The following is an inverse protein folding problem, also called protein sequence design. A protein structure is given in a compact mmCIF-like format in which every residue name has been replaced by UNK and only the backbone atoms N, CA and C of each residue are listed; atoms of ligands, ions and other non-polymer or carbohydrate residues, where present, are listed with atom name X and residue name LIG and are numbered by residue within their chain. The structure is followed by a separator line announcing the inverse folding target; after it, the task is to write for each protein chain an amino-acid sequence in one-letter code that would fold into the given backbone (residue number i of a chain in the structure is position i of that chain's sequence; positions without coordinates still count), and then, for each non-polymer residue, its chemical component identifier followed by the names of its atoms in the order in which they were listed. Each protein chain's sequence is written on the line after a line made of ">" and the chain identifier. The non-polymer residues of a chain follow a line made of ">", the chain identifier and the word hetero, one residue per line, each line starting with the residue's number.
data_IF_551574566021
#
_entry.id   IF_551574566021
#
_cell.length_a   1.000
_cell.length_b   1.000
_cell.length_c   1.000
_cell.angle_alpha   90.00
_cell.angle_beta   90.00
_cell.angle_gamma   90.00
#
_symmetry.space_group_name_H-M   'P 1'
#
loop_
_entity.id
_entity.type
_entity.pdbx_description
1 polymer ?
#
# COMPACT_ATOMS: atom_id res chain seq x y z
N UNK A 1 28.87 14.32 23.35
CA UNK A 1 27.23 15.35 22.88
C UNK A 1 27.07 14.05 21.39
N UNK A 2 26.72 13.31 21.18
CA UNK A 2 26.45 13.17 19.41
C UNK A 2 25.68 13.95 19.01
N UNK A 3 25.66 14.60 18.07
CA UNK A 3 24.97 15.44 16.89
C UNK A 3 23.91 14.51 16.16
N UNK A 4 22.74 14.58 16.14
CA UNK A 4 21.79 13.75 15.57
C UNK A 4 21.80 13.99 13.94
N UNK A 5 21.91 13.24 13.17
CA UNK A 5 21.90 12.68 11.88
C UNK A 5 20.98 13.71 10.58
N UNK A 6 20.27 14.56 11.16
CA UNK A 6 19.15 15.25 11.03
C UNK A 6 19.96 16.80 10.78
N UNK A 7 20.59 17.46 11.90
CA UNK A 7 21.27 18.21 11.87
C UNK A 7 22.02 19.02 10.01
N UNK A 8 22.00 17.65 9.43
CA UNK A 8 22.72 18.02 8.17
C UNK A 8 21.90 17.98 7.37
N UNK A 9 20.58 17.77 7.26
CA UNK A 9 19.26 18.25 6.18
C UNK A 9 19.04 19.95 5.89
N UNK A 10 19.75 21.03 7.42
CA UNK A 10 19.32 22.01 6.80
C UNK A 10 20.70 22.94 6.23
N UNK A 11 21.90 22.41 6.08
CA UNK A 11 22.92 23.08 5.44
C UNK A 11 22.77 22.90 3.71
N UNK A 12 22.90 23.83 3.49
CA UNK A 12 23.02 24.08 1.47
C UNK A 12 23.54 22.53 0.82
N UNK A 13 22.88 22.19 -0.14
CA UNK A 13 23.54 21.18 -0.64
C UNK A 13 24.84 21.85 -1.06
N UNK A 14 25.75 20.98 -1.14
CA UNK A 14 27.41 20.88 -1.52
C UNK A 14 27.39 21.44 -2.81
N UNK A 15 28.16 22.56 -3.31
CA UNK A 15 28.32 22.76 -4.31
C UNK A 15 28.28 22.16 -5.69
N UNK A 16 27.34 21.85 -6.07
CA UNK A 16 26.59 20.52 -6.93
C UNK A 16 25.31 19.90 -7.25
N UNK A 17 25.26 19.73 -6.14
CA UNK A 17 23.69 19.01 -5.98
C UNK A 17 22.44 19.72 -6.27
N UNK A 18 21.76 19.75 -7.62
CA UNK A 18 20.24 20.16 -8.05
C UNK A 18 19.40 19.47 -6.82
N UNK A 19 18.74 20.90 -6.42
CA UNK A 19 17.28 20.47 -5.55
C UNK A 19 16.23 20.06 -6.56
N UNK A 20 16.16 18.93 -5.84
CA UNK A 20 15.22 17.58 -6.52
C UNK A 20 13.87 17.75 -5.87
N UNK A 21 13.10 18.84 -5.86
CA UNK A 21 11.65 18.62 -5.75
C UNK A 21 11.24 17.50 -6.28
N UNK A 22 10.81 16.67 -4.89
CA UNK A 22 10.09 15.16 -5.37
C UNK A 22 8.80 15.95 -4.87
N UNK A 23 7.55 15.45 -5.60
CA UNK A 23 6.39 15.30 -5.45
C UNK A 23 5.63 14.71 -4.09
N UNK A 24 5.09 15.29 -3.84
CA UNK A 24 4.63 14.86 -2.51
C UNK A 24 4.20 13.19 -2.45
N UNK A 25 3.42 13.06 -3.70
CA UNK A 25 3.13 11.69 -3.85
C UNK A 25 4.11 10.77 -3.80
N UNK A 26 5.52 10.92 -4.46
CA UNK A 26 6.15 10.33 -4.90
C UNK A 26 6.67 9.68 -3.63
N UNK A 27 7.04 10.90 -2.65
CA UNK A 27 7.51 10.90 -0.99
C UNK A 27 6.86 9.93 -0.15
N UNK A 28 5.45 9.93 -0.49
CA UNK A 28 4.64 9.12 0.50
C UNK A 28 4.36 7.77 -0.36
N UNK A 29 4.87 7.12 -1.35
CA UNK A 29 4.66 6.21 -2.41
C UNK A 29 4.76 4.99 -1.48
N UNK A 30 6.15 5.14 -1.43
CA UNK A 30 6.59 4.14 -0.36
C UNK A 30 6.04 3.54 0.62
N UNK A 31 5.45 4.64 1.84
CA UNK A 31 4.58 4.75 3.01
C UNK A 31 3.33 4.13 2.51
N UNK A 32 2.68 4.45 1.16
CA UNK A 32 1.30 3.92 1.06
C UNK A 32 1.40 2.63 0.22
N UNK A 33 2.48 2.40 0.09
CA UNK A 33 3.40 0.18 -0.32
C UNK A 33 2.86 -0.48 0.61
N UNK A 34 3.37 0.63 1.76
CA UNK A 34 3.78 -0.31 3.14
C UNK A 34 2.36 -0.12 3.69
N UNK A 35 1.36 0.80 3.86
CA UNK A 35 0.11 0.67 4.42
C UNK A 35 -0.77 -0.18 4.12
N UNK A 36 -0.86 -0.12 2.48
CA UNK A 36 -1.50 -1.14 1.62
C UNK A 36 -1.12 -2.24 1.99
N UNK A 37 0.23 -2.97 1.72
CA UNK A 37 0.43 -4.14 2.06
C UNK A 37 0.02 -4.66 3.83
N UNK A 38 0.03 -4.10 4.96
CA UNK A 38 -0.37 -4.80 6.31
C UNK A 38 -1.81 -4.18 5.92
N UNK A 39 -2.73 -3.36 5.31
CA UNK A 39 -4.37 -3.67 5.45
C UNK A 39 -3.96 -5.03 4.65
N UNK A 40 -4.09 -5.07 3.47
CA UNK A 40 -4.01 -6.62 3.12
C UNK A 40 -3.96 -7.78 3.46
N UNK A 41 -2.95 -7.75 4.76
CA UNK A 41 -2.48 -8.68 5.49
C UNK A 41 -3.67 -8.92 6.70
N UNK A 42 -3.90 -7.44 6.98
CA UNK A 42 -4.59 -7.31 8.39
C UNK A 42 -6.30 -8.18 8.08
N UNK A 43 -6.85 -7.84 9.32
CA UNK A 43 -8.22 -8.19 9.18
C UNK A 43 -9.02 -7.34 8.55
N UNK A 44 -8.64 -6.35 8.18
CA UNK A 44 -9.22 -5.15 7.91
C UNK A 44 -9.87 -5.71 6.02
N UNK A 45 -8.44 -5.79 5.17
CA UNK A 45 -9.19 -6.33 3.85
C UNK A 45 -10.20 -7.63 3.76
N UNK A 46 -10.24 -8.84 5.09
CA UNK A 46 -11.18 -9.39 4.91
C UNK A 46 -12.29 -8.99 5.67
N UNK A 47 -12.62 -7.38 5.93
CA UNK A 47 -13.72 -7.10 6.13
C UNK A 47 -15.06 -7.04 5.01
N UNK A 48 -15.92 -7.68 5.30
CA UNK A 48 -16.87 -7.12 4.15
C UNK A 48 -17.53 -6.14 3.66
N UNK A 49 -17.83 -5.55 4.72
CA UNK A 49 -17.97 -3.60 5.18
C UNK A 49 -16.97 -2.79 4.12
N UNK A 50 -15.75 -2.95 4.24
CA UNK A 50 -14.39 -2.26 3.95
C UNK A 50 -14.57 -2.59 2.14
N UNK A 51 -14.37 -0.96 1.47
CA UNK A 51 -14.45 -1.32 0.00
C UNK A 51 -12.77 -0.31 -0.34
N UNK A 52 -12.28 -0.43 -0.78
CA UNK A 52 -10.76 0.01 -0.71
C UNK A 52 -10.81 0.62 -2.54
N UNK A 53 -11.45 -0.20 -3.18
CA UNK A 53 -11.97 0.39 -4.99
C UNK A 53 -13.43 0.25 -5.26
N UNK A 54 -13.82 0.68 -5.97
CA UNK A 54 -15.25 0.68 -6.39
C UNK A 54 -15.44 -0.40 -7.21
N UNK A 55 -14.63 -1.66 -7.95
CA UNK A 55 -14.42 -2.53 -8.63
C UNK A 55 -14.78 -3.80 -7.59
N UNK A 56 -14.52 -3.63 -6.09
CA UNK A 56 -14.80 -4.39 -4.75
C UNK A 56 -16.08 -4.29 -4.02
N UNK A 57 -17.12 -3.63 -4.80
CA UNK A 57 -18.21 -3.23 -4.42
C UNK A 57 -18.92 -5.01 -4.92
N UNK A 58 -19.27 -4.65 -5.85
CA UNK A 58 -20.40 -5.82 -6.79
C UNK A 58 -19.52 -7.67 -5.71
N UNK A 59 -18.34 -7.81 -5.80
CA UNK A 59 -17.82 -9.26 -5.41
C UNK A 59 -18.15 -9.38 -4.06
N UNK A 60 -18.16 -8.41 -3.35
CA UNK A 60 -18.60 -8.20 -2.21
C UNK A 60 -20.14 -8.50 -1.85
N UNK A 61 -20.73 -8.03 -2.47
CA UNK A 61 -22.49 -7.81 -2.36
C UNK A 61 -22.68 -8.34 -2.63
N UNK A 62 -22.55 -9.64 -3.88
CA UNK A 62 -23.13 -10.59 -4.55
C UNK A 62 -23.33 -11.78 -3.80
N UNK A 63 -22.08 -12.19 -3.06
CA UNK A 63 -22.99 -13.34 -2.22
C UNK A 63 -24.05 -13.05 -1.30
N UNK A 64 -23.92 -12.24 -0.62
CA UNK A 64 -25.71 -11.59 0.01
C UNK A 64 -26.90 -11.95 -0.76
N UNK A 65 -26.98 -11.21 -2.03
CA UNK A 65 -27.56 -11.04 -3.13
C UNK A 65 -28.06 -12.72 -3.60
N UNK A 66 -26.77 -13.75 -3.57
CA UNK A 66 -27.19 -15.12 -4.00
C UNK A 66 -28.07 -15.31 -3.04
N UNK A 67 -27.31 -15.32 -1.88
CA UNK A 67 -28.07 -15.89 -0.57
C UNK A 67 -29.38 -15.72 -0.14
N UNK A 68 -30.09 -14.43 -0.01
CA UNK A 68 -31.12 -13.48 0.13
C UNK A 68 -32.49 -13.96 -0.96
N UNK A 69 -31.74 -14.47 -2.44
CA UNK A 69 -32.77 -15.17 -3.23
C UNK A 69 -33.14 -16.21 -3.49
N UNK A 70 -32.45 -16.80 -2.88
CA UNK A 70 -32.16 -18.75 -2.51
C UNK A 70 -33.39 -19.08 -1.28
N UNK A 71 -33.50 -17.71 -0.60
CA UNK A 71 -34.70 -17.74 0.66
C UNK A 71 -36.31 -18.11 0.26
N UNK A 72 -36.80 -19.40 0.87
CA UNK A 72 -38.17 -19.57 0.41
C UNK A 72 -39.46 -18.81 0.66
N UNK A 73 -39.01 -18.09 1.65
CA UNK A 73 -39.49 -16.56 2.44
C UNK A 73 -38.56 -15.27 2.17
N UNK A 74 -38.69 -14.62 1.13
CA UNK A 74 -37.87 -13.88 0.98
C UNK A 74 -38.70 -12.39 1.60
N UNK A 75 -37.88 -11.93 2.53
CA UNK A 75 -37.80 -10.39 3.61
C UNK A 75 -37.55 -9.50 2.60
N UNK A 76 -38.51 -8.59 2.80
CA UNK A 76 -38.25 -6.90 1.91
C UNK A 76 -37.31 -6.93 2.36
N UNK A 77 -36.43 -6.44 1.46
CA UNK A 77 -34.98 -5.16 1.39
C UNK A 77 -34.96 -3.97 1.60
N UNK A 78 -34.14 -3.28 2.59
CA UNK A 78 -34.58 -1.81 2.98
C UNK A 78 -32.80 -1.36 2.88
N UNK A 79 -32.97 -0.13 2.01
CA UNK A 79 -31.44 0.76 1.94
C UNK A 79 -31.76 1.77 2.47
N UNK A 80 -30.79 2.30 2.80
CA UNK A 80 -30.29 3.64 3.55
C UNK A 80 -28.92 4.29 2.70
N UNK A 81 -29.53 5.29 2.45
CA UNK A 81 -28.29 6.31 1.96
C UNK A 81 -27.59 7.00 3.15
N UNK A 82 -26.39 7.40 2.64
CA UNK A 82 -25.71 8.02 4.15
C UNK A 82 -24.46 8.76 3.43
N UNK A 83 -24.36 10.50 3.21
CA UNK A 83 -23.43 10.67 2.20
C UNK A 83 -22.17 11.45 3.88
N UNK A 84 -20.90 11.53 3.93
CA UNK A 84 -20.15 12.02 5.14
C UNK A 84 -19.57 13.22 4.48
N UNK A 85 -20.46 14.48 4.60
CA UNK A 85 -19.29 15.63 4.19
C UNK A 85 -18.22 15.58 5.28
N UNK A 86 -16.89 16.01 4.16
CA UNK A 86 -15.98 16.40 4.78
C UNK A 86 -15.18 15.70 5.42
N UNK A 87 -15.09 14.21 4.77
CA UNK A 87 -14.28 13.13 5.14
C UNK A 87 -12.66 13.23 5.09
N UNK A 88 -12.00 14.14 4.80
CA UNK A 88 -10.63 14.19 4.67
C UNK A 88 -10.22 14.99 5.66
N UNK A 89 -11.41 16.72 5.96
CA UNK A 89 -10.83 17.69 6.98
C UNK A 89 -11.32 17.11 8.17
N UNK A 90 -12.02 16.44 8.51
CA UNK A 90 -12.42 16.21 9.88
C UNK A 90 -12.20 14.84 10.70
N UNK A 91 -11.14 14.51 10.16
CA UNK A 91 -10.08 13.55 10.43
C UNK A 91 -8.92 14.14 11.82
N UNK A 92 -9.57 13.17 12.47
CA UNK A 92 -8.71 13.84 14.08
C UNK A 92 -7.10 13.51 13.72
N UNK A 93 -6.13 13.97 13.56
CA UNK A 93 -4.40 13.86 13.17
C UNK A 93 -4.32 12.80 13.94
N UNK A 94 -4.59 13.35 15.42
CA UNK A 94 -3.64 12.66 16.43
C UNK A 94 -4.31 10.94 17.13
N UNK A 95 -5.68 10.95 16.50
CA UNK A 95 -6.33 9.70 16.66
C UNK A 95 -5.84 9.13 15.55
N UNK A 96 -5.61 9.57 14.05
CA UNK A 96 -5.11 8.76 13.10
C UNK A 96 -4.10 8.08 13.34
N UNK A 97 -2.75 8.60 13.99
CA UNK A 97 -1.86 8.66 14.01
C UNK A 97 -1.47 6.99 15.31
N UNK A 98 -2.35 6.89 16.14
CA UNK A 98 -2.54 6.31 16.72
C UNK A 98 -2.81 4.94 16.13
N UNK A 99 -4.11 5.07 15.35
CA UNK A 99 -4.53 3.85 14.92
C UNK A 99 -3.59 3.29 13.90
N UNK A 100 -2.25 4.34 13.17
CA UNK A 100 -1.65 3.36 12.01
C UNK A 100 -0.64 3.05 12.62
N UNK A 101 0.01 3.27 14.10
CA UNK A 101 0.94 3.29 14.40
C UNK A 101 0.89 1.52 14.95
N UNK A 102 0.16 1.17 15.40
CA UNK A 102 -0.02 -0.91 15.28
C UNK A 102 -0.04 -1.47 14.14
N UNK A 103 -0.19 -0.95 13.28
CA UNK A 103 -0.11 -1.41 11.54
C UNK A 103 0.75 -1.65 11.56
N UNK A 104 1.89 -0.91 11.41
CA UNK A 104 3.15 -1.34 10.75
C UNK A 104 3.92 -2.09 12.33
N UNK A 105 3.52 -3.56 11.67
CA UNK A 105 3.99 -4.84 12.61
C UNK A 105 5.54 -4.93 12.70
N UNK A 106 5.81 -5.17 11.35
CA UNK A 106 7.41 -5.42 10.78
C UNK A 106 8.69 -4.40 11.64
N UNK A 107 9.40 -5.15 12.85
CA UNK A 107 10.45 -4.09 13.07
C UNK A 107 11.53 -4.00 12.81
N UNK A 108 12.15 -5.30 11.67
CA UNK A 108 12.72 -5.26 11.01
C UNK A 108 12.87 -4.29 9.74
N UNK A 109 11.90 -3.62 9.63
CA UNK A 109 11.26 -3.07 8.42
C UNK A 109 10.77 -3.65 7.29
N UNK A 110 10.66 -3.05 5.86
CA UNK A 110 9.94 -3.69 4.83
C UNK A 110 11.13 -3.34 3.74
N UNK A 111 10.74 -4.48 3.11
CA UNK A 111 11.35 -4.56 1.61
C UNK A 111 10.41 -3.97 0.31
N UNK A 112 11.07 -2.92 -0.30
CA UNK A 112 10.15 -2.83 -1.36
C UNK A 112 10.62 -3.42 -2.74
N UNK A 113 10.38 -4.32 -3.10
CA UNK A 113 10.95 -4.93 -4.49
C UNK A 113 10.17 -5.02 -5.66
N UNK A 114 10.87 -4.38 -6.40
CA UNK A 114 10.11 -3.83 -8.15
C UNK A 114 10.39 -4.95 -9.13
N UNK A 115 9.34 -4.84 -9.57
CA UNK A 115 9.19 -6.25 -10.43
C UNK A 115 8.75 -5.22 -12.18
N UNK A 116 9.50 -6.06 -13.20
CA UNK A 116 8.47 -5.74 -14.50
C UNK A 116 7.65 -6.66 -15.04
N UNK A 117 6.46 -6.66 -15.68
CA UNK A 117 5.36 -7.25 -16.06
C UNK A 117 5.28 -7.42 -17.66
N UNK A 118 5.56 -8.29 -18.39
CA UNK A 118 5.30 -8.58 -19.62
C UNK A 118 4.33 -9.05 -19.86
N UNK A 119 3.34 -8.44 -21.20
CA UNK A 119 2.47 -9.46 -21.04
C UNK A 119 2.49 -9.58 -22.78
N UNK A 120 2.39 -11.08 -23.49
CA UNK A 120 2.26 -11.57 -24.40
C UNK A 120 1.64 -10.87 -25.69
N UNK A 121 0.36 -10.43 -24.88
CA UNK A 121 -0.72 -10.29 -25.75
C UNK A 121 -0.77 -8.25 -26.63
N UNK A 122 0.17 -7.98 -26.10
CA UNK A 122 0.08 -6.73 -26.80
C UNK A 122 1.66 -5.67 -27.18
N UNK A 123 2.69 -6.73 -27.28
CA UNK A 123 3.79 -6.66 -27.58
C UNK A 123 4.33 -5.77 -26.57
N UNK A 124 4.21 -4.55 -25.92
CA UNK A 124 4.50 -3.41 -25.21
C UNK A 124 5.23 -4.16 -23.87
N UNK A 125 6.31 -4.06 -23.38
CA UNK A 125 6.71 -4.21 -22.62
C UNK A 125 7.26 -2.82 -21.43
N UNK A 126 5.96 -2.00 -20.58
CA UNK A 126 6.39 -1.19 -19.44
C UNK A 126 5.18 -1.08 -18.44
N UNK A 127 5.26 -1.46 -17.80
CA UNK A 127 4.76 -0.89 -16.16
C UNK A 127 5.73 -2.01 -15.17
N UNK A 128 6.73 -0.93 -14.68
CA UNK A 128 7.36 -1.36 -13.27
C UNK A 128 6.35 -1.14 -12.14
N UNK A 129 6.16 -2.25 -11.52
CA UNK A 129 5.13 -2.67 -10.12
C UNK A 129 6.27 -2.72 -8.97
N UNK A 130 6.04 -2.34 -7.89
CA UNK A 130 7.12 -2.44 -6.70
C UNK A 130 5.72 -3.52 -5.90
N UNK A 131 6.44 -4.36 -5.38
CA UNK A 131 5.67 -5.03 -4.16
C UNK A 131 6.89 -4.41 -2.89
N UNK A 132 5.36 -4.84 -1.87
CA UNK A 132 6.37 -4.75 -0.79
C UNK A 132 6.31 -5.82 -0.04
N UNK A 133 7.31 -6.37 0.76
CA UNK A 133 7.77 -7.91 2.14
C UNK A 133 7.82 -7.32 3.02
N UNK A 134 8.01 -8.62 3.56
CA UNK A 134 8.63 -9.02 4.98
C UNK A 134 9.77 -9.42 4.63
N UNK A 135 10.25 -10.08 3.85
CA UNK A 135 11.71 -10.87 3.55
C UNK A 135 12.53 -10.34 3.41
N UNK A 136 13.56 -11.11 4.03
CA UNK A 136 15.27 -10.68 4.10
C UNK A 136 15.91 -10.49 2.80
N UNK A 137 16.60 -9.60 2.74
CA UNK A 137 17.30 -9.55 1.48
C UNK A 137 17.87 -10.98 1.06
N UNK A 138 17.85 -11.46 -0.02
CA UNK A 138 18.83 -12.43 -0.59
C UNK A 138 17.60 -13.79 -0.49
N UNK A 139 16.54 -13.79 -0.18
CA UNK A 139 15.41 -14.94 0.07
C UNK A 139 15.07 -15.69 -1.32
N UNK A 140 15.83 -15.91 -1.96
CA UNK A 140 15.32 -16.69 -3.60
C UNK A 140 14.37 -17.38 -3.59
N UNK A 141 13.89 -18.12 -2.13
CA UNK A 141 12.77 -18.96 -2.40
C UNK A 141 11.35 -17.91 -2.46
N UNK A 142 11.27 -17.28 -1.42
CA UNK A 142 10.51 -16.23 -1.51
C UNK A 142 10.12 -15.04 -2.56
N UNK A 143 11.53 -14.73 -3.37
CA UNK A 143 11.05 -13.89 -4.47
C UNK A 143 10.68 -14.88 -5.68
N UNK A 144 10.95 -16.02 -5.55
CA UNK A 144 9.90 -17.18 -6.81
C UNK A 144 8.71 -17.42 -6.25
N UNK A 145 8.36 -17.57 -4.94
CA UNK A 145 7.16 -17.90 -4.54
C UNK A 145 6.27 -16.78 -4.73
N UNK A 146 6.42 -15.23 -4.89
CA UNK A 146 6.45 -14.13 -4.94
C UNK A 146 5.84 -14.11 -6.35
N UNK A 147 6.54 -14.45 -7.40
CA UNK A 147 6.69 -14.65 -8.45
C UNK A 147 5.45 -15.62 -9.72
N UNK A 148 5.22 -17.06 -8.45
CA UNK A 148 4.29 -17.37 -8.30
C UNK A 148 3.07 -16.90 -8.57
N UNK A 149 2.87 -16.52 -7.44
CA UNK A 149 1.10 -15.52 -6.49
C UNK A 149 0.71 -14.74 -7.54
N UNK A 150 2.14 -14.03 -8.37
CA UNK A 150 1.88 -12.73 -9.35
C UNK A 150 1.41 -13.87 -10.84
N UNK A 151 2.01 -14.58 -10.59
CA UNK A 151 1.93 -15.20 -12.13
C UNK A 151 0.38 -15.67 -12.08
N UNK A 152 -0.40 -16.24 -10.92
CA UNK A 152 -1.98 -16.98 -11.21
C UNK A 152 -3.03 -15.86 -11.22
N UNK A 153 -2.52 -14.94 -12.13
CA UNK A 153 -3.93 -14.36 -12.72
C UNK A 153 -4.67 -14.80 -14.00
N UNK A 154 -5.80 -14.26 -13.50
CA UNK A 154 -6.59 -15.05 -14.83
C UNK A 154 -6.19 -14.50 -15.93
N UNK A 155 -5.65 -15.05 -17.16
CA UNK A 155 -6.00 -15.38 -18.41
C UNK A 155 -4.74 -14.41 -19.45
N UNK A 156 -2.98 -14.17 -19.02
CA UNK A 156 -2.34 -14.05 -19.68
C UNK A 156 -1.11 -14.13 -19.74
N UNK A 157 -0.20 -14.87 -20.29
CA UNK A 157 0.93 -15.23 -20.47
C UNK A 157 2.06 -14.04 -20.47
N UNK A 158 2.08 -14.12 -18.89
CA UNK A 158 2.91 -12.86 -18.17
C UNK A 158 4.47 -13.09 -18.07
N UNK A 159 5.51 -12.42 -18.68
CA UNK A 159 6.51 -12.96 -18.10
C UNK A 159 6.77 -12.29 -16.75
N UNK A 160 7.36 -12.05 -15.28
CA UNK A 160 7.60 -11.39 -14.50
C UNK A 160 9.22 -11.39 -14.73
N UNK A 161 10.15 -9.95 -14.46
CA UNK A 161 11.56 -10.05 -14.30
C UNK A 161 11.41 -9.32 -13.01
N UNK A 162 12.35 -9.85 -12.17
CA UNK A 162 12.95 -9.00 -11.09
C UNK A 162 14.13 -7.80 -11.75
N UNK A 163 13.95 -6.96 -10.66
CA UNK A 163 14.76 -5.57 -11.05
C UNK A 163 15.75 -5.60 -10.30
N UNK A 164 16.19 -6.14 -9.06
CA UNK A 164 17.01 -6.80 -8.10
C UNK A 164 17.03 -5.46 -6.96
N UNK A 165 16.60 -4.54 -7.64
CA UNK A 165 17.08 -3.00 -6.72
C UNK A 165 15.99 -2.84 -5.62
N UNK A 166 16.41 -3.28 -4.55
CA UNK A 166 15.67 -3.80 -3.49
C UNK A 166 15.63 -2.44 -2.76
N UNK A 167 14.57 -1.70 -2.17
CA UNK A 167 14.76 -1.14 -1.36
C UNK A 167 14.39 -1.30 -0.14
N UNK A 168 15.12 -1.08 1.19
CA UNK A 168 14.88 -1.08 2.92
C UNK A 168 14.29 0.00 3.36
N UNK A 169 12.70 -0.23 4.21
CA UNK A 169 12.07 0.87 4.36
C UNK A 169 11.95 0.60 6.13
N UNK A 170 12.81 1.49 6.99
CA UNK A 170 12.72 1.38 7.98
C UNK A 170 11.14 1.89 8.51
N UNK A 171 10.66 1.04 9.86
CA UNK A 171 9.55 1.46 10.71
C UNK A 171 9.30 3.13 11.59
N UNK A 172 11.02 2.85 11.69
CA UNK A 172 11.27 4.38 12.33
C UNK A 172 10.96 5.57 11.37
N UNK A 173 11.59 5.36 9.96
CA UNK A 173 11.53 6.19 8.96
C UNK A 173 10.21 6.75 8.33
N UNK A 174 9.52 5.48 8.53
CA UNK A 174 8.06 5.77 7.79
C UNK A 174 7.09 6.39 8.83
N UNK A 175 6.96 5.97 10.24
CA UNK A 175 6.39 6.85 11.10
C UNK A 175 7.26 7.90 11.41
N UNK A 176 7.91 8.50 11.04
CA UNK A 176 8.80 9.98 11.18
C UNK A 176 8.20 10.93 10.18
N UNK A 177 7.75 9.78 8.77
CA UNK A 177 7.28 10.60 7.48
C UNK A 177 6.18 10.81 7.90
N UNK A 178 5.40 9.65 7.96
CA UNK A 178 3.75 9.81 8.02
C UNK A 178 3.55 10.92 9.37
N UNK A 179 4.42 11.34 9.99
CA UNK A 179 3.98 12.20 11.76
C UNK A 179 4.22 13.53 11.03
N UNK A 180 5.61 13.82 9.99
CA UNK A 180 5.88 14.97 9.51
C UNK A 180 4.59 15.35 9.07
N UNK A 181 4.37 14.60 7.69
CA UNK A 181 3.52 14.85 6.71
C UNK A 181 2.15 14.87 7.27
N UNK A 182 1.60 14.50 8.27
CA UNK A 182 0.20 14.60 9.07
C UNK A 182 -0.10 16.17 10.27
N UNK A 183 1.27 16.02 10.87
CA UNK A 183 1.44 16.91 11.60
C UNK A 183 2.08 18.44 11.02
N UNK A 184 2.51 18.56 9.87
CA UNK A 184 3.43 19.27 9.67
C UNK A 184 2.56 20.91 8.11
N UNK A 185 1.60 20.54 8.22
CA UNK A 185 0.12 20.97 7.92
C UNK A 185 -0.67 21.43 8.78
N UNK A 186 -0.29 21.34 9.72
CA UNK A 186 -1.27 22.10 11.00
C UNK A 186 -0.47 23.79 11.04
#
# INVERSE_FOLDING_TARGET
>A
PVRPLWAAAATAPPAGAEWVWKATNDVLNDLYAVLRFEVQRGPLSRSPSAVSHANQVYPKLMPFLRWWKQQPDRPPLYYATLDVKGAFDSIPHQKLLEVIRPLLREEDGYLKCPYSRWCGKTGKARTVYGVVTKERFGDVEAVRERGRRLGHGRGSFAVFMDLVEYRLLSRTQLLALLTRHICSHV
#
